data_IF_595543803863
#
_entry.id   IF_595543803863
#
_cell.length_a   1.000
_cell.length_b   1.000
_cell.length_c   1.000
_cell.angle_alpha   90.00
_cell.angle_beta   90.00
_cell.angle_gamma   90.00
#
_symmetry.space_group_name_H-M   'P 1'
#
loop_
_entity.id
_entity.type
_entity.pdbx_description
1 polymer ?
#
# COMPACT_ATOMS: atom_id res chain seq x y z
N UNK A 1 -0.78 -19.55 21.91
CA UNK A 1 -1.03 -19.88 20.23
C UNK A 1 0.56 -19.34 19.69
N UNK A 2 0.24 -20.68 18.66
CA UNK A 2 1.25 -21.21 17.81
C UNK A 2 1.41 -19.60 16.61
N UNK A 3 2.28 -19.01 16.51
CA UNK A 3 2.24 -18.37 15.41
C UNK A 3 2.41 -18.92 14.59
N UNK A 4 1.75 -18.66 13.53
CA UNK A 4 2.02 -19.85 11.88
C UNK A 4 2.83 -18.98 11.25
N UNK A 5 3.28 -19.65 10.34
CA UNK A 5 4.51 -18.73 9.54
C UNK A 5 4.73 -19.07 8.16
N UNK A 6 4.72 -18.37 7.13
CA UNK A 6 4.80 -18.49 5.85
C UNK A 6 6.34 -18.25 5.23
N UNK A 7 6.02 -18.40 3.87
CA UNK A 7 7.33 -18.42 3.30
C UNK A 7 7.21 -17.37 1.73
N UNK A 8 7.77 -16.52 1.59
CA UNK A 8 8.43 -16.05 0.28
C UNK A 8 8.57 -17.14 -0.59
N UNK A 9 9.20 -17.11 -2.27
CA UNK A 9 9.47 -17.91 -2.96
C UNK A 9 10.69 -18.02 -2.53
N UNK A 10 11.58 -16.94 -1.87
CA UNK A 10 13.45 -17.40 -1.75
C UNK A 10 13.36 -17.69 -0.40
N UNK A 11 12.91 -18.33 0.32
CA UNK A 11 12.25 -18.67 1.65
C UNK A 11 12.35 -17.92 3.00
N UNK A 12 13.07 -16.59 2.64
CA UNK A 12 11.95 -15.50 3.65
C UNK A 12 11.18 -16.05 4.60
N UNK A 13 11.07 -16.15 5.95
CA UNK A 13 9.95 -16.25 6.96
C UNK A 13 9.36 -15.21 7.04
N UNK A 14 8.29 -15.17 7.05
CA UNK A 14 6.90 -14.13 7.33
C UNK A 14 5.96 -14.84 8.71
N UNK A 15 6.21 -14.09 10.03
CA UNK A 15 5.31 -14.43 10.88
C UNK A 15 3.41 -14.37 10.52
N UNK A 16 2.79 -14.86 10.98
CA UNK A 16 1.24 -14.76 10.99
C UNK A 16 0.80 -14.45 12.23
N UNK A 17 0.78 -13.10 12.89
CA UNK A 17 0.72 -12.46 13.98
C UNK A 17 -0.63 -11.03 13.98
N UNK A 18 -1.25 -10.64 12.70
CA UNK A 18 -2.27 -10.04 12.24
C UNK A 18 -1.73 -8.43 11.98
N UNK A 19 -0.34 -8.37 11.57
CA UNK A 19 0.65 -7.72 10.71
C UNK A 19 0.25 -7.55 10.01
N UNK A 20 -0.71 -6.62 8.85
CA UNK A 20 -0.88 -6.88 7.32
C UNK A 20 0.50 -5.90 6.35
N UNK A 21 0.67 -4.93 7.41
CA UNK A 21 2.46 -4.08 7.02
C UNK A 21 3.60 -5.20 6.88
N UNK A 22 4.07 -6.12 8.10
CA UNK A 22 4.62 -6.83 7.61
C UNK A 22 5.51 -7.33 7.12
N UNK A 23 3.87 -8.36 6.22
CA UNK A 23 3.80 -9.28 5.20
C UNK A 23 3.73 -8.36 3.88
N UNK A 24 3.37 -6.93 3.73
CA UNK A 24 3.49 -6.26 3.00
C UNK A 24 5.11 -5.95 2.38
N UNK A 25 5.95 -5.49 3.44
CA UNK A 25 7.14 -5.10 3.85
C UNK A 25 7.56 -6.17 3.08
N UNK A 26 7.57 -7.46 3.44
CA UNK A 26 8.44 -8.58 3.36
C UNK A 26 8.85 -9.03 1.51
N UNK A 27 6.81 -8.60 1.01
CA UNK A 27 6.75 -9.35 -0.17
C UNK A 27 7.55 -7.52 -0.90
N UNK A 28 7.57 -6.55 -0.46
CA UNK A 28 8.23 -5.06 -0.95
C UNK A 28 9.47 -5.94 -1.80
N UNK A 29 10.55 -6.23 -0.29
CA UNK A 29 11.97 -6.65 -0.22
C UNK A 29 12.07 -8.04 -1.04
N UNK A 30 10.74 -8.80 -1.29
CA UNK A 30 11.41 -10.02 -2.20
C UNK A 30 11.00 -10.00 -3.68
N UNK A 31 10.39 -8.84 -3.78
CA UNK A 31 10.54 -8.31 -5.25
C UNK A 31 11.30 -7.42 -5.47
N UNK A 32 11.78 -6.87 -5.28
CA UNK A 32 12.97 -5.54 -5.36
C UNK A 32 14.56 -6.45 -4.81
N UNK A 33 14.40 -7.63 -4.80
CA UNK A 33 15.74 -8.24 -4.17
C UNK A 33 15.83 -9.21 -5.47
N UNK A 34 14.82 -9.59 -5.97
CA UNK A 34 14.99 -10.77 -6.87
C UNK A 34 15.58 -10.17 -8.52
N UNK A 35 14.69 -8.90 -8.33
CA UNK A 35 14.53 -8.69 -10.24
C UNK A 35 14.96 -6.79 -9.81
N UNK A 36 15.49 -6.19 -8.66
CA UNK A 36 15.74 -5.12 -8.67
C UNK A 36 14.17 -3.80 -9.05
N UNK A 37 14.32 -3.06 -10.13
CA UNK A 37 13.22 -2.17 -10.59
C UNK A 37 12.15 -3.33 -11.72
N UNK A 38 12.86 -4.54 -12.69
CA UNK A 38 12.27 -4.61 -13.25
C UNK A 38 11.69 -6.37 -12.88
N UNK A 39 10.70 -6.15 -12.00
CA UNK A 39 9.42 -7.14 -11.87
C UNK A 39 8.00 -6.62 -12.42
N UNK A 40 7.65 -7.32 -13.22
CA UNK A 40 6.69 -7.37 -13.77
C UNK A 40 5.12 -7.24 -12.84
N UNK A 41 4.26 -7.39 -13.38
CA UNK A 41 2.80 -6.94 -12.58
C UNK A 41 2.55 -8.50 -12.38
N UNK A 42 2.72 -9.42 -13.45
CA UNK A 42 2.77 -11.05 -12.91
C UNK A 42 3.15 -11.98 -12.09
N UNK A 43 4.79 -11.37 -11.78
CA UNK A 43 5.79 -11.71 -10.58
C UNK A 43 4.95 -11.31 -9.34
N UNK A 44 4.67 -10.21 -9.04
CA UNK A 44 3.89 -9.69 -7.75
C UNK A 44 2.82 -10.89 -7.93
N UNK A 45 1.93 -10.77 -8.85
CA UNK A 45 0.41 -11.78 -8.32
C UNK A 45 1.00 -13.13 -8.40
N UNK A 46 2.04 -13.42 -8.83
CA UNK A 46 2.52 -14.77 -8.64
C UNK A 46 3.26 -15.07 -6.98
N UNK A 47 3.94 -13.97 -6.90
CA UNK A 47 4.16 -13.99 -5.42
C UNK A 47 3.36 -14.01 -4.06
N UNK A 48 2.15 -12.84 -4.59
CA UNK A 48 0.79 -12.87 -3.32
C UNK A 48 0.35 -13.97 -3.53
N UNK A 49 -0.05 -14.60 -4.61
CA UNK A 49 -0.72 -15.89 -4.87
C UNK A 49 0.35 -17.49 -3.80
N UNK A 50 1.39 -17.31 -4.40
CA UNK A 50 2.72 -18.00 -3.33
C UNK A 50 2.18 -18.23 -2.06
N UNK A 51 1.72 -16.75 -1.56
CA UNK A 51 1.83 -16.53 -0.05
C UNK A 51 0.08 -16.80 0.52
N UNK A 52 -0.40 -16.42 -0.14
CA UNK A 52 -1.90 -16.74 0.08
C UNK A 52 -2.30 -18.53 0.27
N UNK A 53 -1.32 -18.45 -0.68
CA UNK A 53 -1.51 -20.24 -0.74
C UNK A 53 -0.99 -21.13 0.54
N UNK A 54 -0.66 -20.69 1.72
CA UNK A 54 -0.15 -21.02 2.74
C UNK A 54 -0.70 -20.74 3.88
N UNK A 55 -1.79 -19.37 3.54
CA UNK A 55 -1.98 -19.28 4.81
C UNK A 55 -3.48 -19.83 4.98
N UNK A 56 -3.64 -20.42 6.34
CA UNK A 56 -5.22 -20.69 6.36
C UNK A 56 -6.42 -19.83 6.28
N UNK A 57 -8.05 -20.18 6.39
CA UNK A 57 -8.72 -19.43 5.99
C UNK A 57 -8.88 -17.84 7.06
N UNK A 58 -8.65 -18.63 8.10
CA UNK A 58 -8.75 -17.28 9.64
C UNK A 58 -7.60 -16.36 9.19
N UNK A 59 -6.75 -16.64 8.55
CA UNK A 59 -5.91 -15.67 8.75
C UNK A 59 -5.71 -14.45 7.20
N UNK A 60 -6.28 -15.23 5.95
CA UNK A 60 -6.73 -14.77 4.98
C UNK A 60 -8.04 -14.04 5.22
N UNK A 61 -9.23 -14.15 5.91
CA UNK A 61 -10.18 -13.03 6.54
C UNK A 61 -9.46 -11.84 7.53
N UNK A 62 -8.67 -12.66 7.93
CA UNK A 62 -7.94 -11.40 9.27
C UNK A 62 -7.47 -10.55 8.04
N UNK A 63 -5.96 -11.04 6.84
CA UNK A 63 -5.17 -10.01 6.30
C UNK A 63 -6.32 -8.86 5.28
N UNK A 64 -7.41 -9.76 4.48
CA UNK A 64 -8.22 -9.88 3.86
C UNK A 64 -9.02 -7.64 4.24
N UNK A 65 -9.44 -7.78 5.48
CA UNK A 65 -10.10 -7.14 6.38
C UNK A 65 -9.30 -5.66 6.63
N UNK A 66 -7.99 -6.09 7.19
CA UNK A 66 -7.02 -4.98 7.51
C UNK A 66 -6.58 -4.43 6.28
N UNK A 67 -6.51 -5.61 4.84
CA UNK A 67 -6.15 -5.08 3.76
C UNK A 67 -7.06 -3.54 3.04
N UNK A 68 -8.74 -3.88 3.46
CA UNK A 68 -9.61 -3.36 3.17
C UNK A 68 -9.64 -1.96 3.63
N UNK A 69 -9.57 -2.17 4.98
CA UNK A 69 -9.11 -0.75 5.63
C UNK A 69 -8.22 0.64 5.26
N UNK A 70 -7.04 -0.30 5.08
CA UNK A 70 -5.92 0.83 4.66
C UNK A 70 -6.55 0.93 3.60
N UNK A 71 -6.88 0.43 2.43
CA UNK A 71 -7.14 1.05 1.21
C UNK A 71 -8.38 1.66 1.06
N UNK A 72 -9.73 1.98 1.98
CA UNK A 72 -10.62 2.79 2.38
C UNK A 72 -9.77 3.88 3.06
N UNK A 73 -8.95 4.21 3.88
CA UNK A 73 -8.25 5.40 4.50
C UNK A 73 -7.81 5.73 3.80
N UNK A 74 -6.73 4.95 2.48
CA UNK A 74 -5.75 5.70 1.80
C UNK A 74 -6.59 6.36 0.33
N UNK A 75 -7.98 5.79 0.02
CA UNK A 75 -9.05 6.18 -0.49
C UNK A 75 -9.67 7.38 -0.45
N UNK A 76 -10.06 7.63 1.07
CA UNK A 76 -10.08 8.67 1.25
C UNK A 76 -9.31 9.84 1.40
N UNK A 77 -8.38 9.52 2.13
CA UNK A 77 -7.29 10.77 2.01
C UNK A 77 -6.59 10.99 0.80
N UNK A 78 -6.43 10.36 -0.39
CA UNK A 78 -6.20 10.97 -1.74
C UNK A 78 -7.29 11.72 -2.38
N UNK A 79 -8.37 11.04 -2.26
CA UNK A 79 -9.72 12.11 -2.37
C UNK A 79 -10.04 13.54 -1.93
N UNK A 80 -10.35 13.38 -0.69
CA UNK A 80 -10.28 14.53 -0.18
C UNK A 80 -8.29 15.60 0.18
N UNK A 81 -7.24 14.97 -0.49
CA UNK A 81 -6.05 15.40 -1.05
C UNK A 81 -6.49 16.19 -2.19
N UNK A 82 -7.42 15.54 -3.42
CA UNK A 82 -7.88 16.21 -4.28
C UNK A 82 -8.92 17.34 -4.71
N UNK A 83 -9.42 17.12 -3.38
CA UNK A 83 -10.47 18.83 -3.63
C UNK A 83 -10.03 19.36 -2.59
N UNK A 84 -9.26 19.51 -1.71
CA UNK A 84 -8.56 20.25 -1.29
C UNK A 84 -7.52 21.40 -2.68
N UNK A 85 -6.78 20.71 -3.02
CA UNK A 85 -5.57 21.23 -4.18
C UNK A 85 -6.61 22.05 -5.69
N UNK A 86 -8.06 21.33 -5.86
CA UNK A 86 -9.11 22.18 -6.91
C UNK A 86 -9.39 23.59 -5.82
N UNK A 87 -10.02 23.49 -4.68
CA UNK A 87 -9.80 24.61 -3.99
C UNK A 87 -9.22 26.01 -3.81
N UNK A 88 -8.11 25.55 -3.77
CA UNK A 88 -6.48 26.13 -3.70
C UNK A 88 -6.51 26.36 -5.20
N UNK A 89 -6.86 25.62 -6.09
CA UNK A 89 -6.01 25.90 -7.52
C UNK A 89 -7.65 27.05 -7.71
N UNK A 90 -8.83 27.39 -7.29
CA UNK A 90 -9.62 27.97 -8.07
C UNK A 90 -9.63 29.59 -7.51
N UNK A 91 -8.67 29.40 -6.03
CA UNK A 91 -8.60 30.51 -5.70
C UNK A 91 -6.72 31.14 -6.22
N UNK A 92 -7.14 32.30 -7.41
CA UNK A 92 -6.14 32.12 -7.76
C UNK A 92 -4.88 32.97 -7.25
N UNK A 93 -3.74 33.23 -7.44
CA UNK A 93 -3.06 34.34 -6.33
C UNK A 93 -3.58 35.56 -6.57
N UNK A 94 -3.00 36.12 -5.58
CA UNK A 94 -4.03 37.48 -5.13
C UNK A 94 -3.56 38.20 -5.88
N UNK A 95 -4.68 39.12 -6.41
CA UNK A 95 -4.43 39.91 -7.24
C UNK A 95 -3.63 41.17 -6.67
N UNK A 96 -2.21 41.31 -7.48
CA UNK A 96 -1.12 41.86 -7.82
C UNK A 96 -1.92 43.57 -7.59
N UNK A 97 -1.68 44.37 -6.19
CA UNK A 97 -2.63 45.38 -5.53
C UNK A 97 -1.49 46.54 -6.57
N UNK A 98 -1.73 47.11 -8.10
CA UNK A 98 -1.36 47.77 -8.91
C UNK A 98 -1.69 49.27 -7.74
N UNK A 99 -0.95 49.30 -7.07
CA UNK A 99 -0.63 50.44 -6.34
C UNK A 99 -0.52 51.79 -7.44
N UNK A 100 -1.76 52.28 -8.03
CA UNK A 100 -1.55 53.51 -8.64
C UNK A 100 -1.36 54.77 -7.87
N UNK A 101 0.09 55.41 -8.42
CA UNK A 101 0.30 56.71 -8.01
C UNK A 101 1.28 57.09 -9.14
N UNK A 102 1.12 58.42 -9.52
CA UNK A 102 1.01 59.48 -8.69
C UNK A 102 -0.23 60.20 -9.70
#
# INVERSE_FOLDING_TARGET
MNMRTIKTTSGTEIGLDGDLLAVLETLYRELHSRHGLDYSFEDTMREIRHLIGQMAETDRETYLLESLFLNSVTYENEKLGAYVRKLTSDTGPPAAHTADRP
#
